data_IF_866383312053
#
_entry.id   IF_866383312053
#
_cell.length_a   1.000
_cell.length_b   1.000
_cell.length_c   1.000
_cell.angle_alpha   90.00
_cell.angle_beta   90.00
_cell.angle_gamma   90.00
#
_symmetry.space_group_name_H-M   'P 1'
#
loop_
_entity.id
_entity.type
_entity.pdbx_description
1 polymer ?
#
# COMPACT_ATOMS: atom_id res chain seq x y z
N UNK A 1 -4.02 -1.59 24.24
CA UNK A 1 -4.61 -3.07 23.69
C UNK A 1 -5.31 -2.83 22.43
N UNK A 2 -4.77 -4.30 21.80
CA UNK A 2 -5.51 -4.35 19.84
C UNK A 2 -6.24 -5.56 20.15
N UNK A 3 -7.68 -5.62 19.48
CA UNK A 3 -8.48 -6.42 19.43
C UNK A 3 -9.33 -6.51 17.73
N UNK A 4 -9.85 -7.24 17.78
CA UNK A 4 -10.83 -7.22 16.70
C UNK A 4 -11.81 -6.31 16.45
N UNK A 5 -12.07 -5.80 15.14
CA UNK A 5 -13.18 -4.63 14.89
C UNK A 5 -14.06 -4.91 14.45
N UNK A 6 -15.19 -4.87 14.98
CA UNK A 6 -16.57 -5.46 13.73
C UNK A 6 -16.81 -4.07 13.03
N UNK A 7 -17.45 -5.02 11.89
CA UNK A 7 -17.94 -3.21 11.11
C UNK A 7 -18.94 -2.25 11.45
N UNK A 8 -19.48 -2.95 12.57
CA UNK A 8 -21.11 -2.08 13.50
C UNK A 8 -19.65 -0.64 14.51
N UNK A 9 -18.83 -1.58 14.77
CA UNK A 9 -18.38 -0.34 15.42
C UNK A 9 -17.49 -0.22 14.81
N UNK A 10 -16.63 -0.47 13.43
CA UNK A 10 -15.76 0.76 12.54
C UNK A 10 -17.04 1.62 12.26
N UNK A 11 -18.28 1.46 11.65
CA UNK A 11 -19.25 2.46 11.32
C UNK A 11 -19.47 3.65 12.34
N UNK A 12 -19.44 3.18 13.63
CA UNK A 12 -19.64 4.33 14.63
C UNK A 12 -18.74 4.96 14.84
N UNK A 13 -17.13 4.66 14.62
CA UNK A 13 -16.47 5.58 14.77
C UNK A 13 -16.15 6.33 13.26
N UNK A 14 -16.45 5.92 11.91
CA UNK A 14 -15.76 6.12 10.72
C UNK A 14 -15.66 7.77 10.48
N UNK A 15 -16.60 8.85 11.71
CA UNK A 15 -15.78 10.15 11.43
C UNK A 15 -13.93 9.97 11.81
N UNK A 16 -14.08 9.59 12.73
CA UNK A 16 -12.55 9.63 13.67
C UNK A 16 -11.49 8.67 12.43
N UNK A 17 -11.86 7.61 11.85
CA UNK A 17 -11.40 7.26 11.29
C UNK A 17 -10.39 7.84 9.48
N UNK A 18 -11.57 8.58 9.11
CA UNK A 18 -11.45 8.88 8.21
C UNK A 18 -10.75 10.74 8.93
N UNK A 19 -10.60 11.36 9.89
CA UNK A 19 -9.98 12.01 10.55
C UNK A 19 -8.21 12.11 9.95
N UNK A 20 -8.32 10.47 10.79
CA UNK A 20 -6.67 10.28 11.31
C UNK A 20 -6.26 9.70 10.01
N UNK A 21 -7.27 9.27 8.65
CA UNK A 21 -6.39 8.87 7.75
C UNK A 21 -6.35 9.91 6.98
N UNK A 22 -7.12 10.99 6.67
CA UNK A 22 -6.54 12.21 6.05
C UNK A 22 -5.66 13.35 6.85
N UNK A 23 -4.88 12.41 7.60
CA UNK A 23 -3.71 13.34 8.44
C UNK A 23 -2.35 12.51 8.33
N UNK A 24 -1.36 12.43 7.58
CA UNK A 24 0.17 12.13 6.92
C UNK A 24 0.59 11.65 8.43
N UNK A 25 0.65 12.35 9.08
CA UNK A 25 1.23 12.03 10.84
C UNK A 25 1.00 10.82 11.25
N UNK A 26 -0.35 11.06 11.33
CA UNK A 26 -1.21 9.80 11.48
C UNK A 26 -1.68 8.65 11.31
N UNK A 27 -0.83 8.29 9.83
CA UNK A 27 -1.86 7.28 9.15
C UNK A 27 -0.33 6.74 8.35
N UNK A 28 -0.26 5.65 8.23
CA UNK A 28 -0.04 4.63 7.23
C UNK A 28 -0.15 4.53 5.41
N UNK A 29 0.62 4.12 5.23
CA UNK A 29 0.39 3.95 3.64
C UNK A 29 -0.06 2.53 3.24
N UNK A 30 -1.17 2.29 2.13
CA UNK A 30 -1.54 3.53 1.51
C UNK A 30 -2.57 4.55 1.36
N UNK A 31 -3.30 4.90 2.26
CA UNK A 31 -4.26 5.84 2.65
C UNK A 31 -4.09 6.77 1.74
N UNK A 32 -3.45 7.16 1.55
CA UNK A 32 -3.23 8.86 0.61
C UNK A 32 -2.45 8.05 -0.53
N UNK A 33 -1.58 7.15 -1.35
CA UNK A 33 -1.08 7.21 -2.24
C UNK A 33 -1.94 6.52 -3.58
N UNK A 34 -3.33 5.77 -2.75
CA UNK A 34 -4.39 5.12 -3.93
C UNK A 34 -5.37 6.01 -4.39
N UNK A 35 -5.08 7.30 -4.07
CA UNK A 35 -5.83 8.50 -4.21
C UNK A 35 -7.01 8.99 -3.43
N UNK A 36 -7.08 8.14 -2.56
CA UNK A 36 -8.83 8.43 -1.43
C UNK A 36 -8.48 9.40 -1.09
N UNK A 37 -9.33 10.46 -1.68
CA UNK A 37 -9.70 11.71 -1.52
C UNK A 37 -11.18 12.26 -0.95
N UNK A 38 -12.27 11.10 -1.07
CA UNK A 38 -13.26 11.77 -0.09
C UNK A 38 -13.33 10.51 0.79
N UNK A 39 -13.77 10.88 1.96
CA UNK A 39 -14.52 9.92 2.94
C UNK A 39 -15.68 8.64 2.58
N UNK A 40 -16.68 8.94 1.33
CA UNK A 40 -17.13 8.10 0.67
C UNK A 40 -15.98 7.42 0.24
N UNK A 41 -15.22 7.15 -0.14
CA UNK A 41 -13.86 6.80 -0.78
C UNK A 41 -12.93 5.78 -0.20
N UNK A 42 -13.00 6.17 1.19
CA UNK A 42 -12.47 5.62 2.26
C UNK A 42 -13.27 4.86 3.01
N UNK A 43 -14.83 5.08 3.26
CA UNK A 43 -15.53 4.21 3.97
C UNK A 43 -15.90 2.81 2.43
N UNK A 44 -15.95 3.08 1.59
CA UNK A 44 -16.24 1.92 0.88
C UNK A 44 -15.08 0.85 0.94
N UNK A 45 -13.75 1.85 0.56
CA UNK A 45 -12.58 0.39 0.58
C UNK A 45 -12.38 -0.18 1.83
N UNK A 46 -12.93 0.11 3.25
CA UNK A 46 -12.30 0.00 4.58
C UNK A 46 -13.75 -1.20 4.87
N UNK A 47 -14.57 -1.12 4.34
CA UNK A 47 -16.17 -1.56 4.21
C UNK A 47 -15.87 -3.60 3.36
N UNK A 48 -15.10 -2.76 2.17
CA UNK A 48 -15.26 -4.55 1.91
C UNK A 48 -13.93 -5.49 2.43
N UNK A 49 -13.21 -4.86 3.45
CA UNK A 49 -12.18 -5.80 3.80
C UNK A 49 -13.18 -6.59 4.85
N UNK A 50 -14.92 -6.16 5.48
CA UNK A 50 -15.61 -6.96 6.54
C UNK A 50 -15.91 -8.28 5.57
N UNK A 51 -15.83 -8.47 3.96
CA UNK A 51 -16.18 -9.18 3.11
C UNK A 51 -15.46 -10.09 3.15
N UNK A 52 -13.61 -9.86 3.37
CA UNK A 52 -12.71 -10.58 2.60
C UNK A 52 -12.16 -11.57 3.69
N UNK A 53 -11.58 -12.79 3.18
CA UNK A 53 -11.26 -13.98 4.51
C UNK A 53 -9.64 -13.78 4.30
N UNK A 54 -9.04 -12.97 3.30
CA UNK A 54 -7.48 -12.69 3.65
C UNK A 54 -7.50 -10.97 4.33
N UNK A 55 -8.58 -10.50 4.85
CA UNK A 55 -8.52 -9.49 5.40
C UNK A 55 -9.01 -9.31 6.62
N UNK A 56 -8.56 -7.81 7.81
CA UNK A 56 -8.84 -8.12 9.24
C UNK A 56 -8.43 -6.68 9.51
N UNK A 57 -9.74 -6.04 9.90
CA UNK A 57 -9.92 -4.88 11.23
C UNK A 57 -9.58 -5.46 12.29
N UNK A 58 -8.45 -4.48 12.92
CA UNK A 58 -8.11 -4.31 14.93
C UNK A 58 -8.96 -2.92 14.86
N UNK A 59 -8.72 -2.82 15.78
CA UNK A 59 -9.17 -1.68 16.51
C UNK A 59 -8.07 -1.34 17.92
N UNK A 60 -7.11 -0.55 18.20
CA UNK A 60 -6.52 -0.08 19.41
C UNK A 60 -7.03 1.00 19.76
N UNK A 61 -7.30 0.74 21.44
CA UNK A 61 -7.85 1.24 22.57
C UNK A 61 -6.15 1.10 23.35
N UNK A 62 -6.48 2.65 23.68
CA UNK A 62 -5.69 3.17 25.01
C UNK A 62 -6.34 3.98 26.21
N UNK A 63 -6.23 3.91 27.41
CA UNK A 63 -6.61 4.62 28.46
C UNK A 63 -8.16 4.56 28.37
N UNK A 64 -8.49 3.36 28.00
CA UNK A 64 -10.18 3.36 27.41
C UNK A 64 -10.87 4.21 27.04
N UNK A 65 -10.37 4.07 25.70
CA UNK A 65 -10.57 5.42 24.57
C UNK A 65 -10.34 4.23 22.96
N UNK A 66 -10.64 4.24 22.15
CA UNK A 66 -10.82 4.23 21.11
C UNK A 66 -9.25 5.38 20.17
N UNK A 67 -8.14 4.65 20.05
CA UNK A 67 -7.20 5.39 19.38
C UNK A 67 -6.47 5.53 18.03
N UNK A 68 -7.10 3.81 17.69
CA UNK A 68 -6.74 3.86 16.19
C UNK A 68 -7.44 2.98 15.30
N UNK A 69 -7.44 2.62 13.89
CA UNK A 69 -7.82 1.12 13.60
C UNK A 69 -6.22 1.00 12.76
N UNK A 70 -6.56 -0.60 12.37
CA UNK A 70 -5.50 -1.39 11.34
C UNK A 70 -6.35 -2.07 10.67
N UNK A 71 -6.16 -1.83 9.64
CA UNK A 71 -6.46 -2.97 8.23
C UNK A 71 -5.57 -3.35 8.21
N UNK A 72 -5.63 -4.69 8.50
CA UNK A 72 -4.18 -5.46 7.79
C UNK A 72 -4.65 -6.51 6.79
N UNK A 73 -3.90 -7.06 5.72
CA UNK A 73 -4.35 -8.37 4.95
C UNK A 73 -2.94 -9.59 4.52
N UNK A 74 -2.98 -10.53 4.14
CA UNK A 74 -2.09 -11.32 4.26
C UNK A 74 -2.48 -12.38 2.49
N UNK A 75 -1.47 -12.76 2.34
CA UNK A 75 -1.44 -13.38 1.10
C UNK A 75 -0.90 -14.67 1.34
N UNK A 76 -1.60 -15.77 1.41
CA UNK A 76 -1.05 -17.07 1.97
C UNK A 76 0.23 -17.92 1.37
N UNK A 77 -0.34 -17.47 -0.28
CA UNK A 77 0.74 -18.31 -1.35
C UNK A 77 2.07 -17.55 -1.36
N UNK A 78 1.97 -16.31 -0.71
CA UNK A 78 3.40 -15.79 -0.60
C UNK A 78 3.93 -15.53 0.66
N UNK A 79 3.13 -15.72 1.53
CA UNK A 79 3.12 -15.59 3.59
C UNK A 79 3.62 -14.14 3.31
N UNK A 80 3.12 -13.23 3.01
CA UNK A 80 3.12 -11.78 2.59
C UNK A 80 2.04 -11.42 3.80
N UNK A 81 2.84 -10.81 4.61
CA UNK A 81 1.03 -9.57 5.70
C UNK A 81 1.67 -8.05 5.47
N UNK A 82 1.10 -7.48 5.34
CA UNK A 82 0.56 -5.90 5.19
C UNK A 82 -0.63 -5.58 5.64
N UNK A 83 -0.13 -4.07 5.61
CA UNK A 83 -0.99 -3.25 5.99
C UNK A 83 -2.00 -2.22 4.97
N UNK A 84 -3.15 -2.08 5.08
CA UNK A 84 -4.12 -1.37 3.96
C UNK A 84 -4.53 0.03 4.63
N UNK A 85 -4.54 -0.10 5.67
CA UNK A 85 -4.70 1.10 7.35
C UNK A 85 -4.01 1.07 7.98
N UNK A 86 -2.79 1.63 8.36
CA UNK A 86 -2.26 2.20 9.93
C UNK A 86 -2.80 3.45 10.52
N UNK A 87 -3.72 3.76 11.19
CA UNK A 87 -4.20 5.09 12.00
C UNK A 87 -4.30 5.14 13.29
N UNK A 88 -3.09 6.14 13.53
CA UNK A 88 -3.74 6.14 15.00
C UNK A 88 -3.15 7.64 15.62
N UNK A 89 -4.24 7.59 16.40
CA UNK A 89 -4.15 9.36 17.10
C UNK A 89 -2.54 9.81 17.51
N UNK A 90 -2.40 9.38 18.94
CA UNK A 90 -1.49 9.81 19.39
C UNK A 90 -0.09 8.81 20.06
N UNK A 91 -0.56 7.71 19.90
CA UNK A 91 0.51 6.28 20.70
C UNK A 91 0.62 5.34 19.92
N UNK A 92 1.14 6.00 18.27
CA UNK A 92 1.88 5.21 17.54
C UNK A 92 2.59 4.34 17.53
N UNK A 93 3.62 4.52 18.52
CA UNK A 93 5.28 3.53 19.11
C UNK A 93 4.18 2.17 19.84
N UNK A 94 3.01 2.70 20.79
CA UNK A 94 1.81 1.30 21.29
C UNK A 94 1.26 0.86 20.10
N UNK A 95 0.78 1.53 19.50
CA UNK A 95 0.36 0.65 18.80
C UNK A 95 1.20 -0.10 17.33
N UNK A 96 2.24 0.14 17.22
CA UNK A 96 2.94 -0.93 16.72
C UNK A 96 3.71 -1.76 17.23
N UNK A 97 3.56 -1.65 18.57
CA UNK A 97 4.31 -2.56 19.69
C UNK A 97 3.17 -3.75 19.44
N UNK A 98 2.01 -3.31 19.75
CA UNK A 98 1.06 -4.30 20.02
C UNK A 98 0.82 -5.07 19.01
N UNK A 99 0.92 -4.21 17.39
CA UNK A 99 0.61 -4.92 16.09
C UNK A 99 1.67 -5.96 15.58
N UNK A 100 2.64 -5.55 16.29
CA UNK A 100 4.18 -6.51 15.67
C UNK A 100 4.03 -7.47 16.75
N UNK A 101 3.59 -7.79 18.06
CA UNK A 101 3.51 -8.46 18.67
C UNK A 101 2.23 -9.78 18.82
N UNK A 102 1.01 -8.87 18.04
CA UNK A 102 -0.39 -9.96 17.09
C UNK A 102 0.52 -10.68 16.52
N UNK A 103 0.92 -9.89 15.30
CA UNK A 103 1.20 -10.02 13.80
C UNK A 103 2.61 -11.77 13.80
N UNK A 104 3.39 -11.74 15.16
CA UNK A 104 4.05 -12.38 15.60
C UNK A 104 3.81 -13.74 16.17
N UNK A 105 2.57 -13.61 16.75
CA UNK A 105 1.87 -14.68 17.20
C UNK A 105 1.16 -15.10 16.39
N UNK A 106 0.39 -14.48 15.00
CA UNK A 106 -1.01 -15.17 14.45
C UNK A 106 0.08 -15.70 13.35
N UNK A 107 0.98 -14.73 12.50
CA UNK A 107 1.45 -15.22 10.92
C UNK A 107 2.73 -15.73 10.82
N UNK A 108 3.07 -16.76 12.25
CA UNK A 108 4.17 -17.26 12.02
C UNK A 108 4.81 -17.55 10.54
N UNK A 109 5.62 -17.21 10.09
CA UNK A 109 6.56 -17.28 9.25
C UNK A 109 5.98 -16.84 7.76
N UNK A 110 5.58 -15.25 8.15
CA UNK A 110 4.46 -14.38 6.77
C UNK A 110 6.13 -13.76 6.87
N UNK A 111 6.41 -12.82 6.26
CA UNK A 111 7.25 -11.74 6.07
C UNK A 111 6.18 -10.55 5.86
N UNK A 112 6.48 -9.54 7.11
CA UNK A 112 5.70 -8.37 7.56
C UNK A 112 6.26 -7.16 6.33
N UNK A 113 5.37 -6.27 5.39
CA UNK A 113 5.65 -5.32 4.97
C UNK A 113 4.80 -4.39 5.40
N UNK A 114 5.48 -2.86 6.00
CA UNK A 114 4.56 -1.82 6.88
C UNK A 114 4.91 -0.60 5.53
N UNK A 115 3.99 0.09 5.10
CA UNK A 115 4.49 1.58 4.36
C UNK A 115 4.24 2.74 5.53
N UNK A 116 4.79 3.62 5.47
CA UNK A 116 4.40 5.10 6.20
C UNK A 116 4.93 6.08 5.31
N UNK A 117 3.94 6.97 5.40
CA UNK A 117 4.68 8.50 4.88
C UNK A 117 6.15 8.76 5.85
N UNK A 118 7.05 10.10 4.78
CA UNK A 118 7.96 10.04 5.47
C UNK A 118 7.83 10.88 6.78
N UNK A 119 6.68 11.70 6.45
CA UNK A 119 6.11 12.80 7.64
C UNK A 119 5.71 12.36 8.85
N UNK A 120 5.33 10.65 8.54
CA UNK A 120 5.33 10.06 10.04
C UNK A 120 6.47 9.40 10.78
N UNK A 121 6.94 10.66 11.35
CA UNK A 121 8.38 10.16 11.72
C UNK A 121 8.41 8.98 12.94
N UNK A 122 7.16 9.46 13.59
CA UNK A 122 7.54 8.38 15.29
C UNK A 122 7.28 7.24 14.78
N UNK A 123 6.60 6.69 13.45
CA UNK A 123 5.90 5.54 13.12
C UNK A 123 7.95 4.52 12.03
N UNK A 124 8.20 5.54 11.71
CA UNK A 124 9.23 5.31 10.74
C UNK A 124 10.73 5.24 11.65
N UNK A 125 10.72 5.74 12.86
CA UNK A 125 11.97 5.98 13.72
C UNK A 125 11.55 4.60 14.58
N UNK A 126 10.19 4.46 14.75
CA UNK A 126 10.22 3.68 15.71
C UNK A 126 10.34 2.34 15.29
N UNK A 127 10.12 1.95 13.68
CA UNK A 127 10.80 1.05 13.16
C UNK A 127 12.16 0.29 12.73
N UNK A 128 12.43 1.09 12.59
CA UNK A 128 14.27 1.37 12.64
C UNK A 128 15.04 0.85 13.69
N UNK A 129 14.32 1.54 15.27
CA UNK A 129 14.50 1.08 16.14
C UNK A 129 14.74 -0.52 16.46
N UNK A 130 13.18 -0.76 15.65
CA UNK A 130 13.29 -2.39 16.28
C UNK A 130 14.16 -2.85 14.88
N UNK A 131 14.58 -2.81 13.97
CA UNK A 131 15.47 -3.43 12.96
C UNK A 131 14.99 -3.86 11.81
N UNK A 132 13.77 -2.77 11.63
CA UNK A 132 13.23 -3.11 10.38
C UNK A 132 14.01 -2.27 9.22
N UNK A 133 14.60 -2.93 7.96
CA UNK A 133 15.07 -2.49 6.86
C UNK A 133 13.93 -1.87 6.20
N UNK A 134 14.50 -0.39 5.53
CA UNK A 134 14.15 0.06 4.58
C UNK A 134 13.98 -0.38 2.98
N UNK A 135 12.97 -1.26 2.90
CA UNK A 135 13.05 -2.03 1.35
C UNK A 135 13.13 -0.75 -0.01
N UNK A 136 11.64 0.20 0.11
CA UNK A 136 11.51 1.41 -0.80
C UNK A 136 11.76 2.53 -0.18
N UNK A 137 11.94 3.39 -0.62
CA UNK A 137 11.79 4.98 -0.59
C UNK A 137 11.40 5.32 -1.42
N UNK A 138 10.19 6.15 -1.73
CA UNK A 138 9.29 6.50 -2.96
C UNK A 138 8.76 7.96 -2.83
N UNK A 139 8.95 8.45 -4.14
CA UNK A 139 7.87 9.68 -4.22
C UNK A 139 6.79 9.49 -4.85
N UNK A 140 6.00 9.59 -4.29
CA UNK A 140 4.16 9.71 -4.43
C UNK A 140 4.07 11.20 -5.23
N UNK A 141 3.67 10.60 -6.73
CA UNK A 141 3.52 12.23 -7.25
C UNK A 141 2.07 11.91 -7.93
N UNK A 142 1.37 12.93 -8.04
CA UNK A 142 -0.09 12.98 -8.55
C UNK A 142 -0.39 14.07 -9.29
N UNK A 143 -0.40 14.01 -10.52
CA UNK A 143 -1.22 14.88 -11.57
C UNK A 143 -2.60 14.74 -12.10
N UNK A 144 -3.56 15.72 -12.39
CA UNK A 144 -4.78 16.14 -12.41
C UNK A 144 -4.32 15.85 -14.12
N UNK A 145 -5.28 15.26 -14.44
CA UNK A 145 -5.12 15.41 -16.16
C UNK A 145 -5.50 16.68 -17.12
N UNK A 146 -6.59 17.41 -16.41
CA UNK A 146 -6.64 18.59 -16.39
C UNK A 146 -5.80 19.49 -16.47
N UNK A 147 -4.41 19.39 -15.90
CA UNK A 147 -3.48 19.95 -15.46
C UNK A 147 -2.09 19.51 -16.65
N UNK A 148 -2.51 18.63 -17.18
CA UNK A 148 -1.97 18.17 -18.20
C UNK A 148 -1.19 18.73 -19.59
N UNK A 149 -0.22 19.04 -20.00
CA UNK A 149 -0.41 19.45 -21.29
C UNK A 149 -0.75 18.84 -22.21
N UNK A 150 -1.25 18.75 -23.80
CA UNK A 150 -1.77 17.50 -24.32
C UNK A 150 -0.17 17.29 -24.63
N UNK A 151 -0.32 15.77 -24.64
CA UNK A 151 1.23 14.70 -25.28
C UNK A 151 0.50 14.99 -26.77
N UNK A 152 2.24 15.18 -27.35
CA UNK A 152 2.23 14.63 -28.95
C UNK A 152 2.12 13.21 -28.84
N UNK A 153 1.69 12.62 -30.23
CA UNK A 153 1.95 11.61 -30.46
C UNK A 153 3.46 11.07 -30.54
N UNK A 154 3.09 10.04 -29.23
CA UNK A 154 4.47 9.48 -29.31
C UNK A 154 5.05 8.09 -30.12
N UNK A 155 4.81 8.17 -31.09
CA UNK A 155 5.26 6.86 -31.62
C UNK A 155 6.15 5.73 -31.42
N UNK A 156 7.07 6.65 -30.40
CA UNK A 156 7.63 5.04 -29.51
C UNK A 156 7.35 4.75 -28.99
N UNK A 157 5.96 4.88 -27.96
CA UNK A 157 5.37 4.05 -27.05
C UNK A 157 4.92 3.05 -27.63
N UNK A 158 5.44 1.38 -27.23
CA UNK A 158 4.54 0.42 -27.44
C UNK A 158 3.87 -0.14 -26.45
N UNK A 159 2.53 -0.62 -26.62
CA UNK A 159 1.54 -1.34 -25.71
C UNK A 159 2.36 -3.06 -25.40
N UNK A 160 2.28 -2.93 -24.32
CA UNK A 160 2.90 -4.80 -23.77
C UNK A 160 2.01 -5.54 -23.83
N UNK A 161 1.73 -6.54 -24.52
CA UNK A 161 0.86 -7.69 -24.48
C UNK A 161 2.02 -9.21 -24.31
N UNK A 162 1.70 -9.99 -24.27
CA UNK A 162 2.11 -11.23 -24.05
C UNK A 162 2.93 -11.79 -24.70
N UNK A 163 3.27 -11.44 -26.22
CA UNK A 163 4.19 -11.39 -27.48
C UNK A 163 5.41 -10.50 -27.54
N UNK A 164 5.16 -9.55 -26.87
CA UNK A 164 6.70 -8.66 -26.68
C UNK A 164 6.38 -8.22 -25.25
N UNK A 165 6.59 -9.20 -24.30
CA UNK A 165 5.94 -8.24 -23.09
C UNK A 165 7.79 -8.58 -22.51
N UNK A 166 8.86 -9.69 -23.20
CA UNK A 166 10.43 -9.91 -22.96
C UNK A 166 10.82 -8.52 -23.41
N UNK A 167 10.41 -7.42 -23.66
CA UNK A 167 11.06 -6.47 -24.29
C UNK A 167 11.05 -5.33 -22.73
N UNK A 168 10.13 -4.95 -22.31
CA UNK A 168 9.52 -4.79 -20.85
C UNK A 168 10.15 -5.31 -20.09
N UNK A 169 10.83 -7.11 -19.61
CA UNK A 169 11.28 -7.65 -19.15
C UNK A 169 12.52 -7.15 -18.59
N UNK A 170 13.27 -7.12 -19.98
CA UNK A 170 14.84 -7.15 -20.27
C UNK A 170 15.25 -5.28 -19.32
N UNK A 171 13.98 -4.60 -19.94
CA UNK A 171 14.19 -3.23 -18.80
C UNK A 171 13.89 -3.29 -17.42
N UNK A 172 12.60 -3.62 -17.15
CA UNK A 172 12.22 -4.11 -15.32
C UNK A 172 13.48 -4.89 -14.58
N UNK A 173 13.62 -6.01 -15.19
CA UNK A 173 14.40 -6.53 -14.28
C UNK A 173 15.73 -5.84 -13.58
N UNK A 174 16.10 -5.05 -14.21
CA UNK A 174 17.08 -4.09 -13.93
C UNK A 174 16.91 -3.45 -12.67
N UNK A 175 15.34 -3.33 -12.40
CA UNK A 175 15.06 -2.45 -11.31
C UNK A 175 13.64 -3.03 -10.45
N UNK A 176 14.10 -4.79 -10.60
CA UNK A 176 12.82 -5.42 -9.38
C UNK A 176 13.25 -6.00 -8.16
N UNK A 177 14.84 -5.19 -7.82
CA UNK A 177 15.42 -5.77 -6.88
C UNK A 177 14.04 -5.64 -5.46
N UNK A 178 13.90 -6.55 -4.97
CA UNK A 178 13.03 -6.46 -3.79
C UNK A 178 11.34 -5.85 -4.19
N UNK A 179 10.98 -5.77 -5.14
CA UNK A 179 10.19 -5.48 -6.06
C UNK A 179 8.52 -6.13 -5.61
N UNK A 180 7.02 -6.30 -5.18
CA UNK A 180 6.48 -7.07 -4.76
C UNK A 180 6.22 -7.47 -6.26
N UNK A 181 5.51 -6.40 -7.19
CA UNK A 181 5.09 -6.71 -8.45
C UNK A 181 6.48 -6.35 -9.63
N UNK A 182 7.34 -7.79 -8.98
CA UNK A 182 8.72 -8.00 -10.18
C UNK A 182 7.88 -8.64 -11.51
N UNK A 183 9.09 -8.74 -12.45
CA UNK A 183 8.10 -9.14 -13.84
C UNK A 183 7.61 -10.77 -13.78
N UNK A 184 7.75 -11.10 -13.04
CA UNK A 184 7.11 -13.00 -13.38
C UNK A 184 5.78 -12.55 -13.17
N UNK A 185 5.71 -11.97 -11.58
CA UNK A 185 4.66 -11.37 -10.97
C UNK A 185 3.63 -10.81 -12.29
N UNK A 186 4.18 -9.75 -12.54
CA UNK A 186 3.33 -8.76 -13.75
C UNK A 186 2.81 -9.83 -14.74
N UNK A 187 3.97 -10.68 -15.21
CA UNK A 187 3.85 -11.80 -16.35
C UNK A 187 2.24 -12.65 -16.20
N UNK A 188 2.00 -13.17 -14.91
CA UNK A 188 1.32 -13.73 -14.23
C UNK A 188 -0.28 -12.98 -14.38
N UNK A 189 -0.37 -11.68 -14.01
CA UNK A 189 -1.44 -11.19 -13.65
C UNK A 189 -1.42 -10.34 -14.82
N UNK A 190 -0.75 -10.02 -16.24
CA UNK A 190 -0.57 -9.64 -17.44
C UNK A 190 -2.20 -8.31 -17.74
N UNK A 191 -3.15 -9.59 -17.64
CA UNK A 191 -4.77 -9.19 -17.76
C UNK A 191 -5.20 -7.85 -17.07
N UNK A 192 -4.61 -7.66 -15.79
CA UNK A 192 -5.00 -6.98 -14.89
C UNK A 192 -4.30 -5.33 -15.20
N UNK A 193 -3.38 -5.40 -16.28
CA UNK A 193 -2.03 -4.45 -15.83
C UNK A 193 -2.00 -3.89 -17.49
N UNK A 194 -2.07 -2.33 -17.47
CA UNK A 194 -1.70 -2.07 -18.87
C UNK A 194 -0.77 -1.20 -18.46
N UNK A 195 0.68 -1.89 -19.79
CA UNK A 195 1.65 -1.74 -19.61
C UNK A 195 2.58 -1.14 -21.08
N UNK A 196 2.99 -0.26 -20.54
CA UNK A 196 3.72 1.11 -21.99
C UNK A 196 5.21 0.91 -22.02
N UNK A 197 6.09 0.53 -22.85
CA UNK A 197 7.17 0.53 -22.73
C UNK A 197 7.63 2.00 -24.37
N UNK A 198 8.56 2.94 -23.66
CA UNK A 198 8.87 3.91 -24.30
C UNK A 198 10.30 3.14 -25.06
N UNK A 199 10.84 3.44 -26.38
CA UNK A 199 11.64 2.76 -26.59
C UNK A 199 12.32 3.64 -27.52
N UNK A 200 13.36 4.07 -27.80
CA UNK A 200 14.38 4.89 -29.12
C UNK A 200 15.78 4.10 -29.53
N UNK A 201 15.35 4.26 -31.00
CA UNK A 201 16.66 3.46 -31.79
C UNK A 201 16.36 1.95 -31.53
N UNK A 202 15.35 1.31 -30.87
CA UNK A 202 14.73 -0.42 -31.07
C UNK A 202 15.86 -0.27 -29.65
N UNK A 203 15.82 0.26 -28.87
CA UNK A 203 16.02 0.17 -27.37
C UNK A 203 15.26 0.53 -26.15
N UNK A 204 14.70 -0.01 -25.40
CA UNK A 204 13.72 0.35 -23.91
C UNK A 204 14.53 1.04 -23.15
N UNK A 205 13.48 2.60 -23.40
CA UNK A 205 14.74 3.86 -21.85
C UNK A 205 13.44 4.14 -20.39
N UNK A 206 12.03 3.29 -21.29
CA UNK A 206 11.12 3.91 -19.79
C UNK A 206 10.19 2.92 -20.00
N UNK A 207 9.67 2.82 -19.04
CA UNK A 207 7.90 1.98 -18.90
C UNK A 207 7.00 2.45 -17.79
N UNK A 208 5.79 2.29 -18.47
CA UNK A 208 4.71 2.83 -17.49
C UNK A 208 3.73 1.87 -17.37
N UNK A 209 3.15 1.46 -15.89
CA UNK A 209 2.34 0.18 -16.23
C UNK A 209 1.19 1.09 -14.91
N UNK A 210 0.34 0.13 -14.84
CA UNK A 210 -0.87 0.52 -13.85
C UNK A 210 -2.04 -0.59 -14.12
N UNK A 211 -3.01 -0.57 -13.25
CA UNK A 211 -4.25 -1.31 -13.15
C UNK A 211 -5.46 -0.46 -13.59
#
# INVERSE_FOLDING_TARGET
>A
MLRLCSKTEFERHADFAYELASDVTKSGYPTYCDGIKTKDMFLERARKAFACEEEQMLLFESGGRIQGFILMYWLPKDRYLSTSLFLTNTEIEEALSEFLAYAKDKFKGYDLFLGFPAENQLAVNYLERQGFACIEDDYNNTAYLEQLAPVADNKEVVKIGKENYTRFQLLHSQFEENMYWNSARLYEKLENWSIFLEEKDGEPRGAVYYT
#
